data_IF_959988250052
#
_entry.id   IF_959988250052
#
_cell.length_a   1.000
_cell.length_b   1.000
_cell.length_c   1.000
_cell.angle_alpha   90.00
_cell.angle_beta   90.00
_cell.angle_gamma   90.00
#
_symmetry.space_group_name_H-M   'P 1'
#
loop_
_entity.id
_entity.type
_entity.pdbx_description
1 polymer ?
#
# COMPACT_ATOMS: atom_id res chain seq x y z
N UNK A 1 -26.08 -18.00 30.51
CA UNK A 1 -25.77 -17.52 29.11
C UNK A 1 -24.05 -17.42 29.31
N UNK A 2 -23.87 -17.82 28.23
CA UNK A 2 -22.12 -17.91 28.64
C UNK A 2 -21.65 -16.74 28.21
N UNK A 3 -20.35 -15.93 29.28
CA UNK A 3 -19.69 -14.58 28.72
C UNK A 3 -18.45 -15.22 28.21
N UNK A 4 -18.54 -15.97 27.12
CA UNK A 4 -17.28 -16.35 26.72
C UNK A 4 -16.22 -15.12 25.61
N UNK A 5 -16.66 -13.78 26.03
CA UNK A 5 -16.23 -12.85 25.28
C UNK A 5 -15.39 -11.92 26.43
N UNK A 6 -13.94 -12.26 26.54
CA UNK A 6 -13.12 -10.66 27.16
C UNK A 6 -13.49 -9.67 26.65
N UNK A 7 -13.84 -8.46 26.91
CA UNK A 7 -14.05 -7.47 26.76
C UNK A 7 -12.16 -7.06 26.56
N UNK A 8 -11.44 -7.12 25.39
CA UNK A 8 -10.26 -6.20 25.30
C UNK A 8 -10.71 -4.59 25.13
N UNK A 9 -9.91 -4.08 25.85
CA UNK A 9 -9.88 -2.45 25.92
C UNK A 9 -8.80 -1.91 25.73
N UNK A 10 -8.13 -1.34 24.86
CA UNK A 10 -7.24 -0.87 23.69
C UNK A 10 -7.43 0.65 23.67
N UNK A 11 -6.40 1.32 24.57
CA UNK A 11 -5.73 2.81 24.29
C UNK A 11 -4.79 3.14 23.25
N UNK A 12 -5.07 3.21 22.09
CA UNK A 12 -4.24 4.18 21.26
C UNK A 12 -3.27 5.05 21.18
N UNK A 13 -3.33 5.58 22.42
CA UNK A 13 -2.97 7.05 22.64
C UNK A 13 -1.92 6.85 23.77
N UNK A 14 -2.00 6.13 24.70
CA UNK A 14 -0.88 5.73 25.39
C UNK A 14 -0.66 4.01 25.51
N UNK A 15 -0.79 3.22 23.99
CA UNK A 15 0.06 1.72 23.67
C UNK A 15 -0.21 1.06 24.34
N UNK A 16 -1.20 0.84 25.04
CA UNK A 16 -2.06 -0.18 26.20
C UNK A 16 -3.07 -1.11 25.71
N UNK A 17 -2.72 -2.36 25.82
CA UNK A 17 -4.50 -3.39 25.95
C UNK A 17 -4.05 -3.96 26.73
N UNK A 18 -5.58 -3.65 27.73
CA UNK A 18 -6.02 -5.31 28.83
C UNK A 18 -6.73 -6.31 28.41
N UNK A 19 -6.38 -7.30 28.57
CA UNK A 19 -6.76 -8.59 28.20
C UNK A 19 -7.33 -8.91 29.91
N UNK A 20 -9.02 -9.05 29.88
CA UNK A 20 -9.51 -9.30 31.35
C UNK A 20 -9.75 -11.00 31.19
N UNK A 21 -9.49 -12.12 31.43
CA UNK A 21 -9.79 -13.33 31.28
C UNK A 21 -9.96 -14.20 33.14
N UNK A 22 -11.12 -14.52 33.29
CA UNK A 22 -11.70 -14.64 34.47
C UNK A 22 -11.54 -13.53 35.52
N UNK A 23 -10.78 -14.25 36.68
CA UNK A 23 -10.27 -12.94 37.46
C UNK A 23 -8.58 -12.25 37.46
N UNK A 24 -7.68 -12.53 36.20
CA UNK A 24 -6.86 -12.12 35.72
C UNK A 24 -7.25 -11.11 34.81
N UNK A 25 -6.61 -10.30 35.04
CA UNK A 25 -6.31 -9.20 34.04
C UNK A 25 -4.50 -9.03 33.67
N UNK A 26 -4.50 -8.69 32.42
CA UNK A 26 -3.00 -8.84 31.99
C UNK A 26 -3.05 -7.32 31.58
N UNK A 27 -2.08 -6.69 31.41
CA UNK A 27 -1.90 -5.31 30.85
C UNK A 27 -0.54 -5.51 29.87
N UNK A 28 -0.81 -5.18 28.72
CA UNK A 28 -0.48 -5.26 27.41
C UNK A 28 0.53 -4.34 27.47
N UNK A 29 1.82 -3.63 27.45
CA UNK A 29 1.92 -2.27 27.63
C UNK A 29 3.17 -2.12 26.33
N UNK A 30 2.73 -1.69 25.30
CA UNK A 30 3.72 -1.04 24.59
C UNK A 30 5.12 -1.13 24.90
N UNK A 31 5.86 -1.74 24.73
CA UNK A 31 7.81 -2.07 25.50
C UNK A 31 8.25 -0.31 24.66
N UNK A 32 8.92 -0.25 25.62
CA UNK A 32 9.68 1.32 25.11
C UNK A 32 10.92 0.41 23.59
N UNK A 33 10.54 0.74 22.42
CA UNK A 33 11.43 0.33 21.63
C UNK A 33 12.78 0.06 21.83
N UNK A 34 13.69 -0.93 21.88
CA UNK A 34 15.12 -1.39 22.52
C UNK A 34 15.83 -0.37 22.23
N UNK A 35 16.53 0.09 23.07
CA UNK A 35 17.79 1.61 22.60
C UNK A 35 18.75 1.18 21.28
N UNK A 36 19.25 0.48 20.93
CA UNK A 36 19.52 -0.55 19.69
C UNK A 36 18.80 -0.47 18.51
N UNK A 37 17.81 -0.62 18.86
CA UNK A 37 16.92 -0.56 17.79
C UNK A 37 16.19 1.05 17.10
N UNK A 38 16.17 1.65 18.60
CA UNK A 38 15.75 3.12 18.01
C UNK A 38 17.28 3.99 17.57
N UNK A 39 18.33 3.81 17.88
CA UNK A 39 19.60 3.99 17.43
C UNK A 39 19.72 3.70 15.69
N UNK A 40 19.03 2.49 15.60
CA UNK A 40 19.12 1.72 14.13
C UNK A 40 17.64 3.05 13.48
N UNK A 41 16.42 3.08 13.98
CA UNK A 41 15.66 3.91 13.30
C UNK A 41 15.93 5.42 13.05
N UNK A 42 16.46 5.80 14.04
CA UNK A 42 17.00 7.62 13.84
C UNK A 42 18.26 7.57 12.95
N UNK A 43 19.08 6.34 12.78
CA UNK A 43 20.46 6.80 11.72
C UNK A 43 19.52 6.55 10.10
N UNK A 44 18.36 6.46 9.66
CA UNK A 44 17.49 5.82 8.66
C UNK A 44 15.99 6.43 8.75
N UNK A 45 15.99 7.70 8.88
CA UNK A 45 14.56 8.35 9.21
C UNK A 45 14.28 8.34 6.96
N UNK A 46 14.98 8.36 6.61
CA UNK A 46 14.93 8.99 4.62
C UNK A 46 14.40 7.38 4.47
N UNK A 47 14.20 6.10 4.83
CA UNK A 47 13.45 4.87 4.81
C UNK A 47 12.19 5.31 4.62
N UNK A 48 11.60 5.54 6.11
CA UNK A 48 10.46 5.56 5.92
C UNK A 48 9.23 6.97 5.58
N UNK A 49 10.35 7.65 4.59
CA UNK A 49 9.68 8.78 3.59
C UNK A 49 8.74 8.38 2.23
N UNK A 50 7.52 8.52 2.18
CA UNK A 50 7.25 7.78 1.38
C UNK A 50 8.02 8.28 -0.41
N UNK A 51 8.37 7.45 -1.15
CA UNK A 51 9.43 8.01 -2.08
C UNK A 51 8.69 8.75 -3.46
N UNK A 52 9.58 10.08 -3.19
CA UNK A 52 8.71 11.09 -4.11
C UNK A 52 9.68 11.17 -5.48
N UNK A 53 9.37 10.77 -6.44
CA UNK A 53 9.60 10.21 -7.76
C UNK A 53 10.20 9.04 -8.01
N UNK A 54 10.91 8.94 -9.05
CA UNK A 54 11.71 7.66 -9.42
C UNK A 54 12.90 6.98 -8.38
N UNK A 55 13.44 6.36 -7.83
CA UNK A 55 14.64 5.48 -7.09
C UNK A 55 15.51 6.04 -7.82
N UNK A 56 16.49 6.28 -6.93
CA UNK A 56 17.73 6.89 -7.36
C UNK A 56 18.28 5.59 -8.12
N UNK A 57 19.30 5.65 -9.08
CA UNK A 57 20.03 5.21 -10.03
C UNK A 57 20.49 4.16 -9.28
N UNK A 58 20.25 2.32 -9.75
CA UNK A 58 20.91 1.50 -9.12
C UNK A 58 21.86 0.88 -10.21
N UNK A 59 22.44 -0.03 -10.17
CA UNK A 59 23.76 -0.76 -10.11
C UNK A 59 22.84 -1.84 -11.93
N UNK A 60 21.68 -1.63 -11.66
CA UNK A 60 21.28 -2.89 -11.84
C UNK A 60 19.57 -2.17 -12.36
N UNK A 61 19.04 -2.01 -13.22
CA UNK A 61 17.44 -1.73 -14.13
C UNK A 61 16.67 -3.00 -14.44
N UNK A 62 15.66 -2.44 -14.18
CA UNK A 62 14.71 -3.60 -14.86
C UNK A 62 14.72 -3.36 -16.16
N UNK A 63 14.96 -4.59 -16.85
CA UNK A 63 15.02 -4.51 -18.17
C UNK A 63 14.06 -5.94 -18.96
N UNK A 64 12.50 -5.67 -19.81
CA UNK A 64 11.81 -6.36 -20.17
C UNK A 64 12.55 -6.91 -21.86
N UNK A 65 13.61 -8.64 -21.69
CA UNK A 65 13.81 -8.49 -23.10
C UNK A 65 12.32 -9.05 -23.92
N UNK A 66 12.38 -8.79 -25.13
CA UNK A 66 11.62 -9.31 -25.93
C UNK A 66 12.25 -10.69 -26.79
N UNK A 67 11.09 -11.56 -27.18
CA UNK A 67 12.20 -13.07 -27.69
C UNK A 67 11.58 -11.73 -29.47
N UNK A 68 13.21 -12.70 -30.39
CA UNK A 68 13.17 -12.92 -31.65
C UNK A 68 11.99 -13.09 -32.31
N UNK A 69 11.06 -11.02 -33.40
CA UNK A 69 10.22 -11.51 -33.29
C UNK A 69 8.81 -11.87 -32.84
N UNK A 70 8.97 -10.99 -31.77
CA UNK A 70 7.88 -10.25 -30.77
C UNK A 70 6.80 -9.67 -31.72
N UNK A 71 5.42 -9.86 -31.91
CA UNK A 71 4.53 -9.28 -32.45
C UNK A 71 4.16 -7.94 -31.27
N UNK A 72 3.99 -6.61 -31.98
CA UNK A 72 3.47 -5.71 -30.82
C UNK A 72 2.29 -5.57 -30.27
N UNK A 73 2.05 -5.58 -29.45
CA UNK A 73 1.15 -5.34 -28.56
C UNK A 73 -0.20 -4.23 -28.36
N UNK A 74 -1.08 -3.79 -29.70
CA UNK A 74 -1.82 -2.79 -29.20
C UNK A 74 -3.11 -2.81 -29.06
N UNK A 75 -3.66 -3.08 -27.75
CA UNK A 75 -5.10 -3.53 -27.60
C UNK A 75 -5.74 -1.95 -27.29
N UNK A 76 -7.00 -1.89 -28.02
CA UNK A 76 -7.88 -0.69 -27.76
C UNK A 76 -8.19 -1.28 -25.84
N UNK A 77 -8.28 0.02 -25.06
CA UNK A 77 -8.65 0.66 -23.96
C UNK A 77 -10.33 -0.04 -23.56
N UNK A 78 -10.69 -0.90 -22.46
CA UNK A 78 -11.95 -1.33 -22.94
C UNK A 78 -12.79 -0.21 -22.46
N UNK A 79 -14.15 -0.36 -22.37
CA UNK A 79 -15.49 0.89 -21.98
C UNK A 79 -15.52 0.99 -20.58
N UNK A 80 -15.73 1.94 -20.03
CA UNK A 80 -16.24 2.02 -18.62
C UNK A 80 -17.09 3.02 -18.34
N UNK A 81 -18.25 2.79 -17.67
CA UNK A 81 -19.25 4.07 -17.03
C UNK A 81 -17.91 4.74 -16.73
N UNK A 82 -18.98 6.71 -16.23
CA UNK A 82 -18.32 7.56 -16.40
C UNK A 82 -17.18 7.61 -14.74
N UNK A 83 -18.22 6.91 -13.74
CA UNK A 83 -17.45 6.73 -12.48
C UNK A 83 -16.49 6.14 -12.11
N UNK A 84 -16.16 5.48 -13.34
CA UNK A 84 -14.68 4.28 -13.26
C UNK A 84 -13.63 5.09 -13.83
N UNK A 85 -14.09 5.81 -15.01
CA UNK A 85 -13.47 7.13 -15.75
C UNK A 85 -12.89 8.06 -15.19
N UNK A 86 -13.30 8.41 -14.05
CA UNK A 86 -13.10 9.63 -13.18
C UNK A 86 -12.18 8.73 -11.88
N UNK A 87 -12.42 7.73 -11.77
CA UNK A 87 -11.32 6.97 -10.39
C UNK A 87 -9.95 6.54 -10.91
N UNK A 88 -9.73 6.22 -12.39
CA UNK A 88 -8.75 5.77 -13.28
C UNK A 88 -7.90 7.53 -13.52
N UNK A 89 -8.58 8.52 -13.62
CA UNK A 89 -8.05 9.73 -14.14
C UNK A 89 -7.35 10.19 -12.91
N UNK A 90 -8.16 10.19 -11.84
CA UNK A 90 -7.46 11.14 -10.39
C UNK A 90 -6.38 10.13 -9.95
N UNK A 91 -6.59 8.35 -10.24
CA UNK A 91 -5.29 7.59 -10.04
C UNK A 91 -3.63 7.83 -11.08
N UNK A 92 -4.49 7.86 -11.93
CA UNK A 92 -3.34 8.00 -13.34
C UNK A 92 -2.85 9.74 -13.06
N UNK A 93 -3.26 10.89 -12.53
CA UNK A 93 -3.15 12.24 -12.25
C UNK A 93 -1.91 11.97 -10.87
N UNK A 94 -2.29 11.51 -9.98
CA UNK A 94 -1.74 11.10 -8.60
C UNK A 94 -0.03 10.60 -8.48
N UNK A 95 -0.05 9.13 -10.00
CA UNK A 95 0.66 8.51 -10.29
C UNK A 95 1.55 9.40 -10.88
N UNK A 96 1.06 10.07 -11.87
CA UNK A 96 1.90 11.40 -12.34
C UNK A 96 2.55 12.07 -12.12
N UNK A 97 1.95 12.48 -10.58
CA UNK A 97 2.43 13.96 -9.77
C UNK A 97 3.53 13.31 -8.85
N UNK A 98 3.58 11.68 -8.35
CA UNK A 98 4.68 11.26 -7.52
C UNK A 98 5.74 10.71 -8.60
N UNK A 99 5.56 11.15 -9.89
CA UNK A 99 6.71 10.66 -10.95
C UNK A 99 6.92 8.63 -11.07
N UNK A 100 5.39 8.09 -10.55
CA UNK A 100 5.91 6.88 -11.13
C UNK A 100 5.68 6.47 -12.34
N UNK A 101 4.68 7.32 -13.18
CA UNK A 101 4.71 6.72 -14.48
C UNK A 101 4.91 7.93 -15.27
N UNK A 102 4.86 8.18 -16.53
CA UNK A 102 5.20 9.36 -17.60
C UNK A 102 4.32 9.21 -18.66
N UNK A 103 3.85 10.27 -19.66
CA UNK A 103 3.53 9.98 -21.04
C UNK A 103 4.77 9.18 -21.58
N UNK A 104 4.24 8.83 -22.29
CA UNK A 104 4.61 7.95 -23.84
C UNK A 104 4.37 7.86 -24.54
N UNK A 105 5.02 7.49 -26.03
CA UNK A 105 4.63 7.12 -27.31
C UNK A 105 4.62 5.66 -27.66
N UNK A 106 4.69 4.87 -26.78
CA UNK A 106 5.02 3.61 -27.29
C UNK A 106 4.44 2.55 -28.03
N UNK A 107 5.00 1.83 -28.91
CA UNK A 107 3.95 1.07 -30.25
C UNK A 107 3.39 -0.15 -28.92
N UNK A 108 3.36 -0.16 -27.89
CA UNK A 108 3.14 -1.46 -27.03
C UNK A 108 2.13 0.12 -26.00
N UNK A 109 0.83 -1.34 -25.99
CA UNK A 109 -0.39 -0.40 -25.08
C UNK A 109 -1.22 -1.75 -24.83
N UNK A 110 -1.47 -2.02 -23.61
CA UNK A 110 -2.30 -2.65 -22.67
C UNK A 110 -3.27 -1.86 -22.52
N UNK A 111 -4.57 -2.50 -21.95
CA UNK A 111 -6.12 -1.91 -21.42
C UNK A 111 -5.62 -1.99 -19.65
N UNK A 112 -6.06 -1.04 -19.31
CA UNK A 112 -5.81 -1.20 -17.77
C UNK A 112 -7.21 -1.63 -17.54
N UNK A 113 -7.91 -2.39 -15.91
CA UNK A 113 -8.57 -2.73 -15.17
C UNK A 113 -8.85 -2.27 -13.82
N UNK A 114 -9.65 -1.31 -13.34
CA UNK A 114 -10.04 -1.10 -12.28
C UNK A 114 -10.96 -2.21 -11.43
N UNK A 115 -10.14 -2.72 -10.44
CA UNK A 115 -10.53 -3.30 -9.28
C UNK A 115 -11.02 -3.17 -7.84
N UNK A 116 -12.11 -3.06 -7.26
CA UNK A 116 -12.15 -2.42 -5.76
C UNK A 116 -11.25 -3.66 -5.07
N UNK A 117 -10.17 -3.35 -4.19
CA UNK A 117 -9.55 -4.42 -3.05
C UNK A 117 -10.81 -4.18 -2.06
N UNK A 118 -10.77 -5.37 -1.54
CA UNK A 118 -11.82 -5.48 -0.21
C UNK A 118 -11.07 -4.92 0.50
N UNK A 119 -11.72 -4.12 1.84
CA UNK A 119 -11.19 -3.62 2.95
C UNK A 119 -11.64 -4.55 4.20
N UNK A 120 -11.11 -5.00 4.73
CA UNK A 120 -10.95 -5.72 5.93
C UNK A 120 -12.25 -5.21 7.32
N UNK A 121 -12.84 -3.73 6.74
CA UNK A 121 -13.73 -3.41 7.35
C UNK A 121 -14.86 -2.86 6.23
N UNK A 122 -16.36 -3.28 7.03
CA UNK A 122 -17.05 -3.63 5.77
C UNK A 122 -17.91 -2.22 5.98
N UNK A 123 -17.27 -1.79 5.59
CA UNK A 123 -18.08 -0.16 4.41
C UNK A 123 -18.38 -0.32 3.00
N UNK A 124 -19.72 -1.10 3.00
CA UNK A 124 -20.39 -1.39 1.98
C UNK A 124 -21.04 0.52 1.96
N UNK A 125 -20.48 0.88 0.20
CA UNK A 125 -20.99 1.72 -0.42
C UNK A 125 -22.86 1.64 -0.30
#
# INVERSE_FOLDING_TARGET
MDHRYSPMRVDWTNMWMVISYQENTIYLQAVAVDSRVQAVLDSYPSIFIDPVGLLPTRPCDHSISLIPGAQLFHIRPYRYPPTLKDEIETQVKEMLSQGVIRKSSSPFASPILLSKRKTTHGDSV
#
